data_IF_479691130782
#
_entry.id   IF_479691130782
#
_cell.length_a   1.000
_cell.length_b   1.000
_cell.length_c   1.000
_cell.angle_alpha   90.00
_cell.angle_beta   90.00
_cell.angle_gamma   90.00
#
_symmetry.space_group_name_H-M   'P 1'
#
loop_
_entity.id
_entity.type
_entity.pdbx_description
1 polymer ?
#
# COMPACT_ATOMS: atom_id res chain seq x y z
N UNK A 1 -20.28 60.54 11.43
CA UNK A 1 -19.16 60.11 12.20
C UNK A 1 -19.54 58.94 12.44
N UNK A 2 -20.03 57.52 12.20
CA UNK A 2 -20.50 56.17 12.83
C UNK A 2 -19.71 55.21 11.74
N UNK A 3 -19.10 54.57 12.95
CA UNK A 3 -18.17 53.02 12.65
C UNK A 3 -18.93 52.13 11.73
N UNK A 4 -17.54 52.29 10.66
CA UNK A 4 -17.26 50.62 9.78
C UNK A 4 -16.96 49.66 10.58
N UNK A 5 -17.72 49.39 11.50
CA UNK A 5 -16.99 48.30 11.95
C UNK A 5 -16.63 46.88 11.00
N UNK A 6 -15.37 47.15 10.80
CA UNK A 6 -14.37 46.49 9.91
C UNK A 6 -14.37 45.30 10.82
N UNK A 7 -15.50 44.06 10.47
CA UNK A 7 -15.44 42.99 10.99
C UNK A 7 -14.02 42.11 10.06
N UNK A 8 -13.16 42.11 10.58
CA UNK A 8 -11.77 41.58 9.91
C UNK A 8 -12.39 39.89 10.15
N UNK A 9 -12.51 39.50 9.19
CA UNK A 9 -12.82 38.36 8.99
C UNK A 9 -11.63 37.45 9.16
N UNK A 10 -11.07 37.49 10.54
CA UNK A 10 -9.95 36.81 10.86
C UNK A 10 -10.13 35.16 9.75
N UNK A 11 -9.10 35.24 8.50
CA UNK A 11 -9.45 34.25 8.12
C UNK A 11 -8.34 33.28 9.52
N UNK A 12 -8.92 31.82 9.80
CA UNK A 12 -8.06 31.18 10.33
C UNK A 12 -7.12 30.62 9.79
N UNK A 13 -5.77 30.81 10.36
CA UNK A 13 -4.34 30.66 10.35
C UNK A 13 -4.19 29.43 9.73
N UNK A 14 -4.86 28.86 8.89
CA UNK A 14 -4.88 26.79 8.56
C UNK A 14 -3.56 26.96 8.41
N UNK A 15 -3.01 26.22 9.41
CA UNK A 15 -1.29 26.17 9.16
C UNK A 15 -1.42 25.34 7.61
N UNK A 16 -0.24 25.99 7.19
CA UNK A 16 0.04 25.54 5.42
C UNK A 16 0.44 24.17 5.72
N UNK A 17 0.82 23.36 6.95
CA UNK A 17 1.55 22.15 7.32
C UNK A 17 0.19 20.85 7.00
N UNK A 18 -1.07 21.64 7.29
CA UNK A 18 -2.20 20.49 7.15
C UNK A 18 -2.09 20.07 5.62
N UNK A 19 -2.18 21.04 4.71
CA UNK A 19 -2.11 21.02 3.77
C UNK A 19 -1.22 20.05 2.66
N UNK A 20 -0.21 19.55 3.33
CA UNK A 20 1.02 18.43 2.72
C UNK A 20 1.08 17.67 3.39
N UNK A 21 0.19 17.09 4.49
CA UNK A 21 -0.16 15.66 5.26
C UNK A 21 0.20 14.86 3.90
N UNK A 22 -1.47 15.04 3.23
CA UNK A 22 -2.14 13.75 2.80
C UNK A 22 -0.80 13.54 1.71
N UNK A 23 0.12 14.26 1.06
CA UNK A 23 0.91 14.09 -0.36
C UNK A 23 2.33 13.12 0.52
N UNK A 24 2.40 13.89 1.68
CA UNK A 24 3.72 13.07 1.75
C UNK A 24 2.91 11.74 2.44
N UNK A 25 1.70 11.23 3.02
CA UNK A 25 1.54 9.90 3.33
C UNK A 25 1.37 9.06 1.52
N UNK A 26 1.02 9.93 0.69
CA UNK A 26 1.42 9.35 -0.61
C UNK A 26 2.74 8.89 -1.02
N UNK A 27 3.71 9.80 -0.52
CA UNK A 27 4.71 9.22 -1.12
C UNK A 27 5.48 8.08 0.02
N UNK A 28 5.22 7.98 1.28
CA UNK A 28 5.23 7.12 2.12
C UNK A 28 5.13 5.67 1.41
N UNK A 29 3.78 5.87 0.94
CA UNK A 29 2.99 4.64 0.53
C UNK A 29 3.76 3.84 -0.49
N UNK A 30 4.10 5.05 -1.82
CA UNK A 30 4.66 4.55 -2.75
C UNK A 30 6.12 4.05 -2.43
N UNK A 31 6.68 4.31 -1.50
CA UNK A 31 8.32 3.78 -0.85
C UNK A 31 8.01 2.36 -0.61
N UNK A 32 7.18 2.26 0.41
CA UNK A 32 6.82 1.17 0.98
C UNK A 32 6.61 0.12 -0.07
N UNK A 33 5.44 0.42 -0.80
CA UNK A 33 5.07 -0.17 -2.15
C UNK A 33 6.13 -0.71 -3.25
N UNK A 34 7.30 0.27 -3.83
CA UNK A 34 8.42 -0.37 -4.31
C UNK A 34 9.54 -1.52 -3.45
N UNK A 35 9.38 -1.26 -2.41
CA UNK A 35 10.35 -2.65 -1.27
C UNK A 35 9.69 -3.35 -1.40
N UNK A 36 7.74 -3.44 -1.21
CA UNK A 36 7.83 -4.60 -1.35
C UNK A 36 7.57 -5.42 -2.80
N UNK A 37 7.17 -4.59 -4.10
CA UNK A 37 6.88 -5.62 -4.93
C UNK A 37 8.94 -5.75 -5.30
N UNK A 38 9.58 -5.05 -4.62
CA UNK A 38 11.32 -5.42 -5.42
C UNK A 38 11.38 -6.66 -4.34
N UNK A 39 10.58 -6.80 -3.37
CA UNK A 39 10.93 -8.13 -2.24
C UNK A 39 10.30 -9.31 -3.06
N UNK A 40 8.82 -8.93 -3.55
CA UNK A 40 8.12 -9.94 -3.81
C UNK A 40 8.28 -10.30 -5.15
N UNK A 41 9.24 -9.73 -6.51
CA UNK A 41 9.17 -10.33 -7.45
C UNK A 41 10.06 -11.54 -8.13
N UNK A 42 10.99 -11.44 -7.12
CA UNK A 42 12.47 -12.56 -7.59
C UNK A 42 11.73 -13.73 -6.74
N UNK A 43 11.15 -13.99 -6.02
CA UNK A 43 10.75 -15.23 -5.08
C UNK A 43 9.21 -15.55 -5.65
N UNK A 44 8.59 -14.95 -6.66
CA UNK A 44 7.80 -15.37 -7.64
C UNK A 44 7.78 -16.17 -8.82
N UNK A 45 8.78 -15.15 -9.80
CA UNK A 45 9.13 -15.44 -10.53
C UNK A 45 10.65 -17.02 -10.46
N UNK A 46 11.20 -17.49 -9.26
CA UNK A 46 11.35 -18.12 -9.08
C UNK A 46 11.18 -19.31 -8.92
N UNK A 47 9.34 -19.46 -8.16
CA UNK A 47 8.89 -20.31 -8.00
C UNK A 47 8.46 -21.06 -9.11
N UNK A 48 8.08 -19.59 -9.98
CA UNK A 48 7.14 -20.17 -11.52
C UNK A 48 8.05 -21.25 -12.30
N UNK A 49 9.41 -20.80 -11.97
CA UNK A 49 10.89 -21.69 -13.12
C UNK A 49 11.01 -22.79 -12.61
N UNK A 50 10.83 -22.80 -11.72
CA UNK A 50 11.76 -23.85 -10.53
C UNK A 50 10.27 -25.28 -10.64
N UNK A 51 9.13 -24.99 -9.92
CA UNK A 51 7.94 -25.65 -10.32
C UNK A 51 7.31 -25.69 -11.30
N UNK A 52 7.52 -26.70 -12.15
CA UNK A 52 6.61 -27.19 -13.33
C UNK A 52 4.86 -27.47 -12.81
N UNK A 53 4.72 -27.38 -12.06
CA UNK A 53 3.35 -26.90 -11.83
C UNK A 53 3.61 -25.66 -10.39
N UNK A 54 2.64 -24.31 -10.75
CA UNK A 54 2.68 -23.45 -10.08
C UNK A 54 2.51 -23.24 -8.27
N UNK A 55 3.52 -23.54 -7.25
CA UNK A 55 3.10 -23.88 -6.60
C UNK A 55 2.34 -22.70 -5.49
N UNK A 56 2.60 -21.67 -6.46
CA UNK A 56 1.76 -20.29 -6.13
C UNK A 56 0.46 -19.99 -6.81
N UNK A 57 -0.71 -19.77 -6.71
CA UNK A 57 -1.89 -19.76 -7.37
C UNK A 57 -1.70 -18.42 -8.14
N UNK A 58 -1.94 -18.53 -9.72
CA UNK A 58 -1.55 -17.56 -10.51
C UNK A 58 -2.51 -16.65 -10.26
N UNK A 59 -3.84 -16.69 -9.64
CA UNK A 59 -4.99 -15.53 -9.35
C UNK A 59 -4.34 -15.05 -8.12
N UNK A 60 -3.54 -15.57 -6.96
CA UNK A 60 -3.38 -14.87 -5.78
C UNK A 60 -1.83 -13.95 -6.44
N UNK A 61 -1.40 -14.68 -7.65
CA UNK A 61 0.07 -13.65 -7.88
C UNK A 61 -0.66 -12.12 -8.10
N UNK A 62 -1.65 -12.30 -9.26
CA UNK A 62 -2.14 -11.45 -9.92
C UNK A 62 -2.79 -10.73 -9.13
N UNK A 63 -3.66 -10.95 -7.99
CA UNK A 63 -4.44 -10.20 -7.03
C UNK A 63 -3.15 -9.07 -6.36
N UNK A 64 -2.08 -10.05 -5.77
CA UNK A 64 -1.20 -9.37 -5.20
C UNK A 64 -0.25 -8.09 -5.97
N UNK A 65 -0.04 -8.72 -7.80
CA UNK A 65 0.95 -7.48 -8.42
C UNK A 65 -0.25 -6.51 -8.92
N UNK A 66 -1.57 -6.81 -8.66
CA UNK A 66 -2.42 -5.35 -9.68
C UNK A 66 -2.66 -4.72 -8.43
N UNK A 67 -2.81 -5.16 -6.92
CA UNK A 67 -3.14 -4.46 -5.72
C UNK A 67 -1.61 -3.20 -5.59
N UNK A 68 -0.50 -4.01 -5.66
CA UNK A 68 0.64 -3.55 -5.10
C UNK A 68 0.99 -2.43 -6.25
N UNK A 69 1.05 -3.11 -7.59
CA UNK A 69 1.71 -1.93 -8.58
C UNK A 69 0.13 -1.01 -8.97
N UNK A 70 -0.62 -1.44 -8.95
CA UNK A 70 -2.02 -0.32 -9.35
C UNK A 70 -2.11 0.99 -8.28
N UNK A 71 -1.90 0.64 -6.87
CA UNK A 71 -1.51 1.45 -5.67
C UNK A 71 -0.55 2.77 -6.24
N UNK A 72 0.74 2.25 -6.40
CA UNK A 72 2.24 3.03 -6.86
C UNK A 72 1.49 3.35 -8.19
N UNK A 73 0.80 3.41 -8.86
CA UNK A 73 0.30 3.79 -9.84
C UNK A 73 -0.81 5.08 -9.53
N UNK A 74 -1.67 4.70 -9.16
CA UNK A 74 -2.72 5.61 -8.36
C UNK A 74 -1.80 6.80 -7.29
N UNK A 75 -1.21 6.19 -6.54
CA UNK A 75 -0.65 7.32 -4.95
C UNK A 75 0.17 8.16 -6.10
N UNK A 76 0.87 7.42 -7.53
CA UNK A 76 2.13 8.79 -8.13
C UNK A 76 1.02 9.69 -8.69
N UNK A 77 -0.29 9.36 -9.53
CA UNK A 77 -1.11 10.55 -9.85
C UNK A 77 -1.60 11.31 -8.82
N UNK A 78 -2.17 10.97 -7.55
CA UNK A 78 -2.15 11.74 -7.03
C UNK A 78 -0.92 13.02 -6.39
N UNK A 79 0.02 12.45 -6.44
CA UNK A 79 1.02 13.41 -6.13
C UNK A 79 1.34 14.47 -7.36
N UNK A 80 0.92 13.66 -8.78
CA UNK A 80 1.28 14.85 -10.10
C UNK A 80 -0.05 15.94 -9.63
N UNK A 81 -1.09 15.20 -9.61
CA UNK A 81 -2.01 15.55 -9.66
C UNK A 81 -2.22 17.09 -8.52
N UNK A 82 -1.64 17.02 -7.49
CA UNK A 82 -1.36 17.78 -6.36
C UNK A 82 0.16 19.12 -7.06
N UNK A 83 0.54 18.44 -7.68
CA UNK A 83 1.98 19.10 -8.28
C UNK A 83 1.40 20.39 -9.40
N UNK A 84 0.40 19.72 -10.15
CA UNK A 84 -0.18 20.64 -11.20
C UNK A 84 -0.94 21.62 -10.40
N UNK A 85 -1.14 21.63 -8.94
CA UNK A 85 -2.07 22.32 -8.45
C UNK A 85 -3.66 21.69 -8.22
N UNK A 86 -4.05 20.73 -8.62
CA UNK A 86 -5.22 20.44 -8.49
C UNK A 86 -5.52 19.92 -7.14
N UNK A 87 -6.48 20.39 -6.06
CA UNK A 87 -6.76 19.77 -5.00
C UNK A 87 -7.91 18.41 -5.01
N UNK A 88 -7.25 17.65 -4.81
CA UNK A 88 -8.26 16.25 -4.64
C UNK A 88 -9.66 16.82 -3.72
N UNK A 89 -10.71 15.96 -4.46
CA UNK A 89 -11.94 16.22 -2.61
C UNK A 89 -11.50 15.04 -1.59
N UNK A 90 -11.82 16.02 -0.83
CA UNK A 90 -11.28 14.76 0.90
C UNK A 90 -12.09 13.28 0.44
N UNK A 91 -13.17 13.25 0.34
CA UNK A 91 -14.05 12.30 -0.25
C UNK A 91 -13.18 11.29 -0.76
N UNK A 92 -12.59 11.49 -2.42
CA UNK A 92 -12.33 10.52 -2.91
C UNK A 92 -10.86 10.12 -2.32
N UNK A 93 -9.87 11.10 -1.72
CA UNK A 93 -8.89 10.28 -1.15
C UNK A 93 -9.56 9.66 -0.19
N UNK A 94 -10.52 9.44 1.08
CA UNK A 94 -10.51 8.73 2.09
C UNK A 94 -11.18 7.23 1.35
N UNK A 95 -11.66 7.26 -0.01
CA UNK A 95 -12.78 5.88 -0.54
C UNK A 95 -11.22 5.01 -1.09
N UNK A 96 -10.19 6.46 -2.19
CA UNK A 96 -9.05 5.21 -2.32
C UNK A 96 -7.97 4.92 -1.30
N UNK A 97 -8.31 5.70 0.08
CA UNK A 97 -7.44 5.22 1.15
C UNK A 97 -8.23 3.96 1.82
N UNK A 98 -9.01 3.76 1.39
CA UNK A 98 -9.87 2.54 2.08
C UNK A 98 -9.86 1.42 1.88
N UNK A 99 -9.63 1.92 0.20
CA UNK A 99 -9.94 0.35 -0.72
C UNK A 99 -8.29 0.15 -0.76
N UNK A 100 -7.15 0.83 -0.28
CA UNK A 100 -6.06 0.97 -0.55
C UNK A 100 -5.31 -0.44 0.72
N UNK A 101 -5.97 -0.09 1.78
CA UNK A 101 -6.02 -0.83 3.04
C UNK A 101 -6.63 -1.80 3.17
N UNK A 102 -8.24 -2.38 2.25
CA UNK A 102 -8.53 -3.14 2.56
C UNK A 102 -7.75 -4.36 1.78
N UNK A 103 -7.49 -3.74 0.32
CA UNK A 103 -6.70 -4.28 -0.39
C UNK A 103 -5.04 -4.75 -0.16
N UNK A 104 -4.23 -4.68 0.22
CA UNK A 104 -3.17 -4.44 1.09
C UNK A 104 -3.45 -5.61 2.17
N UNK A 105 -4.51 -5.44 3.04
CA UNK A 105 -4.50 -6.57 4.10
C UNK A 105 -4.82 -7.68 3.36
N UNK A 106 -5.53 -7.85 2.39
CA UNK A 106 -6.25 -8.95 1.32
C UNK A 106 -4.43 -9.88 0.51
N UNK A 107 -3.66 -9.01 0.61
CA UNK A 107 -2.49 -8.88 -0.55
C UNK A 107 -1.42 -9.69 0.32
N UNK A 108 -1.74 -9.21 1.66
CA UNK A 108 -0.54 -9.42 2.94
C UNK A 108 -0.84 -11.06 3.36
N UNK A 109 -2.27 -10.61 3.86
CA UNK A 109 -2.86 -12.30 4.22
C UNK A 109 -2.80 -13.35 3.17
N UNK A 110 -2.33 -13.58 1.15
CA UNK A 110 -2.45 -13.88 0.51
C UNK A 110 -0.91 -14.35 0.50
N UNK A 111 -0.08 -13.37 0.67
CA UNK A 111 1.20 -13.73 0.52
C UNK A 111 1.63 -14.77 1.76
N UNK A 112 1.56 -14.05 3.02
CA UNK A 112 1.50 -14.94 4.51
C UNK A 112 1.05 -16.44 4.66
N UNK A 113 -0.18 -16.37 3.11
CA UNK A 113 -0.50 -17.93 3.32
C UNK A 113 -0.06 -18.67 2.13
N UNK A 114 1.08 -18.31 1.46
CA UNK A 114 0.98 -19.06 0.56
C UNK A 114 2.66 -19.30 0.86
N UNK A 115 3.50 -18.51 1.63
CA UNK A 115 4.54 -18.74 2.34
C UNK A 115 4.34 -19.94 3.48
N UNK A 116 3.55 -20.00 4.04
CA UNK A 116 3.11 -21.08 4.87
C UNK A 116 2.66 -22.40 4.40
N UNK A 117 1.79 -22.28 3.37
CA UNK A 117 1.76 -23.28 2.47
C UNK A 117 3.13 -24.17 1.49
N UNK A 118 3.97 -23.00 1.39
CA UNK A 118 5.04 -23.65 0.79
C UNK A 118 6.16 -24.41 1.42
N UNK A 119 6.34 -23.64 2.92
CA UNK A 119 6.46 -24.32 3.51
C UNK A 119 6.42 -25.46 4.07
N UNK A 120 5.07 -26.27 4.24
CA UNK A 120 4.59 -27.82 4.46
C UNK A 120 5.52 -28.39 4.03
N UNK A 121 5.82 -29.55 4.05
CA UNK A 121 6.46 -30.93 3.71
C UNK A 121 4.76 -31.65 3.50
N UNK A 122 5.03 -31.28 2.29
CA UNK A 122 3.83 -32.64 1.53
C UNK A 122 4.55 -34.08 1.81
N UNK A 123 3.60 -34.84 2.01
CA UNK A 123 3.86 -36.08 2.10
C UNK A 123 3.67 -37.16 1.06
N UNK A 124 3.28 -36.21 -0.44
CA UNK A 124 2.94 -36.71 -1.83
C UNK A 124 4.22 -36.81 -2.80
N UNK A 125 5.37 -36.28 -2.39
CA UNK A 125 6.63 -36.21 -3.46
C UNK A 125 7.91 -36.70 -2.40
N UNK A 126 7.77 -37.53 -3.22
CA UNK A 126 9.43 -38.38 -2.62
C UNK A 126 10.23 -38.39 -3.57
N UNK A 127 10.07 -36.88 -3.47
CA UNK A 127 11.59 -36.26 -4.73
C UNK A 127 12.54 -35.25 -3.85
N UNK A 128 13.34 -35.50 -3.24
CA UNK A 128 14.15 -34.81 -2.23
C UNK A 128 14.83 -33.42 -2.27
N UNK A 129 14.19 -32.77 -3.89
CA UNK A 129 15.57 -31.65 -4.13
C UNK A 129 15.00 -30.28 -4.39
N UNK A 130 14.01 -29.75 -3.96
CA UNK A 130 13.41 -28.38 -4.37
C UNK A 130 12.89 -27.70 -3.12
N UNK A 131 13.75 -27.92 -2.10
CA UNK A 131 13.27 -26.86 -1.37
C UNK A 131 13.59 -25.24 -1.86
N UNK A 132 12.99 -23.82 -1.63
CA UNK A 132 12.96 -22.61 -2.23
C UNK A 132 13.91 -22.05 -1.73
N UNK A 133 15.08 -21.43 -1.98
CA UNK A 133 16.10 -20.95 -0.99
C UNK A 133 15.67 -20.43 0.01
N UNK A 134 16.34 -20.20 1.25
CA UNK A 134 15.70 -19.76 2.48
C UNK A 134 15.75 -18.66 2.07
N UNK A 135 16.68 -17.90 1.35
CA UNK A 135 16.71 -16.13 0.95
C UNK A 135 15.30 -15.89 0.38
N UNK A 136 15.07 -16.89 -0.55
CA UNK A 136 13.33 -16.16 -1.20
C UNK A 136 12.18 -16.23 -0.39
N UNK A 137 12.10 -17.55 0.44
CA UNK A 137 11.35 -17.34 1.46
C UNK A 137 11.19 -16.11 2.53
N UNK A 138 12.68 -15.62 2.92
CA UNK A 138 13.06 -14.68 3.74
C UNK A 138 12.19 -13.47 3.39
N UNK A 139 12.65 -13.10 1.77
CA UNK A 139 12.30 -12.17 1.01
C UNK A 139 10.95 -11.77 0.69
N UNK A 140 9.99 -13.57 0.65
CA UNK A 140 8.43 -13.40 0.75
C UNK A 140 7.95 -12.88 1.71
N UNK A 141 7.97 -13.42 3.37
CA UNK A 141 7.87 -12.72 4.67
C UNK A 141 7.60 -11.37 4.12
N UNK A 142 9.53 -11.26 4.31
CA UNK A 142 9.70 -9.72 4.01
C UNK A 142 8.93 -8.69 3.25
N UNK A 143 8.32 -8.83 2.43
CA UNK A 143 7.21 -8.56 1.21
C UNK A 143 6.09 -8.25 2.01
N UNK A 144 5.36 -9.58 2.64
CA UNK A 144 4.16 -9.05 3.40
C UNK A 144 4.32 -8.33 4.38
N UNK A 145 5.27 -8.19 5.15
CA UNK A 145 5.45 -6.97 6.02
C UNK A 145 5.28 -5.54 5.86
N UNK A 146 6.07 -5.56 4.25
CA UNK A 146 6.06 -3.91 3.72
C UNK A 146 4.61 -3.95 3.52
N UNK A 147 4.19 -4.73 2.88
CA UNK A 147 2.40 -4.55 2.32
C UNK A 147 1.55 -4.39 3.52
N UNK A 148 1.60 -4.70 4.54
CA UNK A 148 1.07 -4.81 5.90
C UNK A 148 1.10 -3.45 6.32
N UNK A 149 2.65 -3.13 6.42
CA UNK A 149 3.22 -1.49 7.00
C UNK A 149 2.18 -0.71 6.20
N UNK A 150 2.03 -0.92 4.38
CA UNK A 150 1.64 0.43 3.76
C UNK A 150 -0.10 0.28 3.82
N UNK A 151 -0.93 -1.22 4.74
CA UNK A 151 -2.02 -1.10 4.84
C UNK A 151 -2.04 -0.06 5.93
N UNK A 152 -0.99 -0.32 7.04
CA UNK A 152 -1.45 0.64 8.25
C UNK A 152 -1.13 2.06 7.46
N UNK A 153 -0.44 2.29 6.80
CA UNK A 153 -0.23 4.05 6.82
C UNK A 153 -1.66 4.49 5.64
N UNK A 154 -2.36 4.00 5.17
CA UNK A 154 -3.76 4.22 4.64
C UNK A 154 -4.23 4.26 5.67
N UNK A 155 -4.49 3.68 6.75
CA UNK A 155 -5.45 3.71 7.68
C UNK A 155 -5.06 5.15 8.41
N UNK A 156 -3.63 5.49 8.36
CA UNK A 156 -3.03 6.33 9.50
C UNK A 156 -3.33 7.37 9.13
N UNK A 157 -3.33 7.34 7.57
CA UNK A 157 -3.75 8.45 6.43
C UNK A 157 -5.64 9.16 6.28
N UNK A 158 -6.41 8.22 6.16
CA UNK A 158 -7.76 8.07 6.48
C UNK A 158 -7.65 9.00 8.11
N UNK A 159 -7.72 8.06 9.44
CA UNK A 159 -7.70 8.82 10.24
C UNK A 159 -6.91 10.32 10.51
N UNK A 160 -5.75 10.76 9.53
CA UNK A 160 -5.43 12.21 9.72
C UNK A 160 -6.83 13.07 9.14
N UNK A 161 -6.99 12.32 8.12
CA UNK A 161 -7.98 13.29 6.84
C UNK A 161 -9.21 13.64 7.18
N UNK A 162 -9.64 12.37 8.38
CA UNK A 162 -10.95 12.76 9.28
C UNK A 162 -10.80 13.36 10.29
N UNK A 163 -9.92 13.69 11.36
CA UNK A 163 -9.31 14.08 12.02
C UNK A 163 -9.31 15.78 12.04
N UNK A 164 -8.62 15.95 10.77
CA UNK A 164 -8.31 17.05 9.99
C UNK A 164 -9.47 17.95 9.31
N UNK A 165 -10.68 17.27 9.17
CA UNK A 165 -11.59 17.56 8.22
C UNK A 165 -13.01 18.12 9.52
N UNK A 166 -12.86 17.34 10.64
CA UNK A 166 -13.36 17.96 11.63
C UNK A 166 -13.50 19.56 12.28
N UNK A 167 -12.04 19.74 11.79
CA UNK A 167 -11.67 21.03 12.59
C UNK A 167 -12.24 22.21 11.49
N UNK A 168 -12.52 22.08 10.48
CA UNK A 168 -13.13 23.23 9.77
C UNK A 168 -14.52 23.06 9.59
#
# INVERSE_FOLDING_TARGET
MADENQRTTQVPKENRISKHIPIFFKVIEIILAIFAIGLLVDPLNSFQRVFNKPRFKLDDAAFIYVTVAGYIMINSLFIICHLLGDRLPKRTMIIFSSLGAILHIVAGSLIIHNWRTIQRPYYHMQNNELYPSKQYMDMLISSAIFVLINALTFVAEIFLILKYSTRT
#
